data_IF_440248688223
#
_entry.id   IF_440248688223
#
_cell.length_a   1.000
_cell.length_b   1.000
_cell.length_c   1.000
_cell.angle_alpha   90.00
_cell.angle_beta   90.00
_cell.angle_gamma   90.00
#
_symmetry.space_group_name_H-M   'P 1'
#
loop_
_entity.id
_entity.type
_entity.pdbx_description
1 polymer ?
#
# COMPACT_ATOMS: atom_id res chain seq x y z
N UNK A 1 17.59 -2.03 -11.82
CA UNK A 1 17.14 -2.48 -10.30
C UNK A 1 17.67 -1.13 -9.14
N UNK A 2 16.42 -0.85 -8.39
CA UNK A 2 16.40 0.30 -7.91
C UNK A 2 16.27 0.04 -6.37
N UNK A 3 17.42 -0.50 -5.21
CA UNK A 3 17.06 -0.25 -3.90
C UNK A 3 17.79 0.99 -3.26
N UNK A 4 16.79 1.84 -2.45
CA UNK A 4 17.64 3.29 -2.44
C UNK A 4 16.24 3.73 -1.41
N UNK A 5 16.28 4.70 -0.73
CA UNK A 5 15.55 5.01 0.06
C UNK A 5 15.87 5.55 1.78
N UNK A 6 16.61 4.45 2.18
CA UNK A 6 16.67 4.93 3.79
C UNK A 6 17.07 6.02 4.22
N UNK A 7 17.93 6.82 3.41
CA UNK A 7 18.12 8.17 3.73
C UNK A 7 18.09 9.36 3.69
N UNK A 8 16.36 8.67 2.64
CA UNK A 8 14.94 9.67 2.39
C UNK A 8 13.85 9.93 3.27
N UNK A 9 14.29 8.97 4.14
CA UNK A 9 13.14 8.91 4.74
C UNK A 9 13.66 9.38 6.66
N UNK A 10 14.26 10.68 6.61
CA UNK A 10 14.41 11.09 7.97
C UNK A 10 13.36 12.07 8.15
N UNK A 11 12.69 12.69 6.73
CA UNK A 11 11.45 13.36 8.19
C UNK A 11 9.97 13.61 6.58
N UNK A 12 8.85 13.36 7.15
CA UNK A 12 8.07 13.54 6.11
C UNK A 12 7.39 14.09 4.75
N UNK A 13 8.73 15.08 4.80
CA UNK A 13 9.19 16.31 3.99
C UNK A 13 10.27 15.54 2.55
N UNK A 14 11.30 14.81 3.17
CA UNK A 14 11.64 13.78 2.38
C UNK A 14 11.44 12.70 1.14
N UNK A 15 10.56 12.13 2.23
CA UNK A 15 9.46 11.18 1.79
C UNK A 15 8.59 11.94 0.58
N UNK A 16 8.14 12.82 1.02
CA UNK A 16 7.41 13.48 0.08
C UNK A 16 7.81 13.66 -1.59
N UNK A 17 8.96 15.12 -1.17
CA UNK A 17 10.06 14.79 -2.30
C UNK A 17 10.60 14.04 -3.24
N UNK A 18 10.45 13.03 -2.65
CA UNK A 18 10.99 11.19 -3.34
C UNK A 18 9.92 10.78 -4.41
N UNK A 19 8.77 11.36 -4.27
CA UNK A 19 7.39 10.95 -5.12
C UNK A 19 7.83 11.48 -6.50
N UNK A 20 8.57 12.50 -6.11
CA UNK A 20 9.52 13.20 -7.62
C UNK A 20 10.58 13.11 -8.07
N UNK A 21 11.40 13.05 -7.37
CA UNK A 21 12.81 12.58 -7.34
C UNK A 21 13.15 11.29 -8.38
N UNK A 22 12.49 9.93 -7.67
CA UNK A 22 12.81 8.79 -8.09
C UNK A 22 12.52 8.73 -9.66
N UNK A 23 11.44 9.46 -10.31
CA UNK A 23 10.84 9.54 -11.28
C UNK A 23 11.72 10.46 -12.36
N UNK A 24 12.33 11.25 -12.12
CA UNK A 24 13.04 12.30 -12.68
C UNK A 24 15.04 11.32 -12.66
N UNK A 25 15.09 10.52 -11.47
CA UNK A 25 16.22 9.51 -11.65
C UNK A 25 16.10 8.75 -13.01
N UNK A 26 14.91 8.35 -12.94
CA UNK A 26 14.22 7.37 -14.09
C UNK A 26 14.65 7.67 -15.18
N UNK A 27 13.65 8.72 -15.83
CA UNK A 27 13.67 10.38 -16.67
C UNK A 27 15.15 10.41 -17.32
N UNK A 28 16.11 10.73 -16.11
CA UNK A 28 17.35 10.84 -16.64
C UNK A 28 18.28 10.03 -16.90
N UNK A 29 18.23 8.58 -16.73
CA UNK A 29 18.69 7.33 -16.91
C UNK A 29 17.97 7.60 -18.00
N UNK A 30 17.11 7.29 -18.37
CA UNK A 30 16.22 6.80 -19.33
C UNK A 30 17.06 7.45 -20.69
N UNK A 31 17.03 8.41 -20.66
CA UNK A 31 17.68 9.87 -21.36
C UNK A 31 19.28 9.81 -21.82
N UNK A 32 19.77 9.22 -20.29
CA UNK A 32 21.32 8.96 -20.96
C UNK A 32 21.72 7.95 -21.59
N UNK A 33 21.15 6.87 -21.53
CA UNK A 33 21.18 5.27 -21.95
C UNK A 33 20.43 5.34 -23.32
N UNK A 34 19.91 6.71 -23.71
CA UNK A 34 18.95 6.68 -24.88
C UNK A 34 18.08 5.04 -25.06
N UNK A 35 17.25 4.99 -24.07
CA UNK A 35 16.53 3.60 -23.70
C UNK A 35 14.95 4.03 -23.26
N UNK A 36 14.05 5.04 -23.93
CA UNK A 36 12.60 5.35 -23.51
C UNK A 36 12.24 4.87 -22.51
N UNK A 37 11.80 3.26 -23.15
CA UNK A 37 11.38 2.25 -22.06
C UNK A 37 12.54 1.20 -21.44
N UNK A 38 13.01 1.97 -21.06
CA UNK A 38 14.11 1.01 -20.08
C UNK A 38 13.46 0.78 -18.72
N UNK A 39 13.42 -0.77 -18.67
CA UNK A 39 12.78 -1.53 -17.57
C UNK A 39 13.14 -1.15 -16.08
N UNK A 40 12.53 -0.64 -15.26
CA UNK A 40 13.19 -0.22 -13.41
C UNK A 40 12.53 -1.08 -12.86
N UNK A 41 13.04 -2.16 -12.11
CA UNK A 41 12.55 -2.78 -10.69
C UNK A 41 12.84 -1.79 -9.46
N UNK A 42 11.96 -1.45 -8.69
CA UNK A 42 12.44 -0.59 -7.78
C UNK A 42 12.05 -1.81 -6.30
N UNK A 43 12.91 -1.56 -5.56
CA UNK A 43 12.55 -2.44 -4.44
C UNK A 43 11.90 -1.21 -3.31
N UNK A 44 10.64 -1.80 -2.57
CA UNK A 44 10.30 -0.83 -1.53
C UNK A 44 10.65 -1.22 -0.42
N UNK A 45 11.10 -0.36 0.04
CA UNK A 45 11.55 -0.85 1.62
C UNK A 45 11.46 -1.39 2.82
N UNK A 46 11.91 -2.34 3.01
CA UNK A 46 12.26 -3.42 3.97
C UNK A 46 11.73 -2.48 5.30
N UNK A 47 10.56 -3.70 6.11
CA UNK A 47 10.45 -3.26 7.54
C UNK A 47 12.07 -3.28 8.38
N UNK A 48 11.80 -2.25 9.47
CA UNK A 48 13.17 -1.44 10.06
C UNK A 48 12.75 -0.87 11.66
N UNK A 49 13.16 -1.29 12.82
CA UNK A 49 13.03 -0.82 13.58
C UNK A 49 12.19 -1.87 14.48
N UNK A 50 12.04 -1.77 15.81
CA UNK A 50 10.88 -2.06 16.44
C UNK A 50 9.41 -1.86 15.91
N UNK A 51 8.94 -3.15 15.86
CA UNK A 51 7.20 -2.86 15.97
C UNK A 51 6.58 -2.33 17.16
N UNK A 52 5.60 -1.49 17.08
CA UNK A 52 4.84 -0.92 17.84
C UNK A 52 3.57 -1.24 18.12
N UNK A 53 2.87 -2.10 18.53
CA UNK A 53 1.77 -2.58 18.10
C UNK A 53 0.48 -2.03 19.18
N UNK A 54 0.39 -1.00 20.17
CA UNK A 54 0.18 -0.30 19.97
C UNK A 54 -0.22 1.43 19.45
N UNK A 55 0.65 1.28 18.36
CA UNK A 55 0.55 2.56 17.31
C UNK A 55 -0.57 1.92 16.34
N UNK A 56 -1.75 3.21 16.25
CA UNK A 56 -1.96 3.11 14.88
C UNK A 56 -1.00 3.12 13.51
N UNK A 57 -0.43 4.52 13.79
CA UNK A 57 0.67 4.41 12.77
C UNK A 57 2.08 5.21 12.98
N UNK A 58 2.73 5.15 12.45
CA UNK A 58 4.48 5.78 13.10
C UNK A 58 5.67 5.52 12.10
N UNK A 59 6.35 6.48 12.21
CA UNK A 59 7.60 6.85 11.43
C UNK A 59 7.08 7.41 10.24
N UNK A 60 8.56 7.16 9.31
CA UNK A 60 8.63 8.43 7.98
C UNK A 60 8.63 6.73 7.03
N UNK A 61 8.90 5.49 6.94
CA UNK A 61 9.11 4.84 6.17
C UNK A 61 7.95 4.22 5.47
N UNK A 62 6.36 4.10 6.12
CA UNK A 62 5.94 3.35 5.38
C UNK A 62 5.34 4.87 4.26
N UNK A 63 5.68 6.38 4.54
CA UNK A 63 5.54 7.42 3.16
C UNK A 63 6.44 7.55 2.29
N UNK A 64 7.68 7.10 2.29
CA UNK A 64 8.82 6.47 1.25
C UNK A 64 8.08 5.78 0.40
N UNK A 65 7.85 4.47 1.53
CA UNK A 65 7.32 2.97 0.41
C UNK A 65 6.36 3.48 -0.27
N UNK A 66 5.06 4.65 0.18
CA UNK A 66 4.06 5.13 -0.78
C UNK A 66 4.90 5.56 -1.72
N UNK A 67 5.94 6.13 -1.62
CA UNK A 67 6.68 7.11 -3.01
C UNK A 67 7.35 6.32 -3.89
N UNK A 68 7.74 5.33 -3.53
CA UNK A 68 8.48 4.00 -3.90
C UNK A 68 7.37 3.57 -5.09
N UNK A 69 6.03 3.03 -4.61
CA UNK A 69 5.20 2.77 -5.42
C UNK A 69 4.43 3.77 -6.24
N UNK A 70 4.55 5.44 -5.86
CA UNK A 70 3.53 6.08 -6.70
C UNK A 70 4.61 6.23 -8.38
N UNK A 71 6.32 6.00 -7.95
CA UNK A 71 7.10 5.72 -8.89
C UNK A 71 6.03 4.84 -10.39
N UNK A 72 6.09 3.71 -9.52
CA UNK A 72 5.30 2.49 -10.29
C UNK A 72 3.74 3.28 -10.97
N UNK A 73 3.30 3.85 -10.42
CA UNK A 73 2.02 4.76 -11.16
C UNK A 73 2.09 5.42 -11.95
N UNK A 74 3.10 6.22 -12.02
CA UNK A 74 3.52 7.29 -12.68
C UNK A 74 4.68 7.32 -13.92
N UNK A 75 5.40 5.99 -13.94
CA UNK A 75 6.21 6.06 -14.46
C UNK A 75 6.04 4.72 -15.52
N UNK A 76 6.00 4.57 -17.21
CA UNK A 76 6.17 3.25 -17.67
C UNK A 76 6.80 2.60 -17.39
N UNK A 77 6.99 1.07 -17.41
CA UNK A 77 7.85 -0.03 -17.35
C UNK A 77 8.73 0.24 -15.93
N UNK A 78 8.29 0.32 -15.20
CA UNK A 78 8.52 0.16 -13.72
C UNK A 78 7.64 -0.69 -12.90
N UNK A 79 8.20 -1.24 -11.92
CA UNK A 79 7.18 -2.36 -10.96
C UNK A 79 8.21 -2.25 -9.72
N UNK A 80 7.62 -2.13 -8.72
CA UNK A 80 7.58 -2.21 -7.50
C UNK A 80 7.34 -3.52 -6.56
N UNK A 81 8.33 -4.18 -6.14
CA UNK A 81 8.35 -5.32 -5.15
C UNK A 81 8.45 -4.72 -3.84
N UNK A 82 7.24 -5.39 -3.16
CA UNK A 82 7.08 -5.04 -1.51
C UNK A 82 8.07 -6.06 -0.91
N UNK A 83 8.47 -5.27 0.05
CA UNK A 83 9.59 -6.26 1.07
C UNK A 83 9.29 -6.14 3.16
N UNK A 84 8.09 -5.56 2.91
CA UNK A 84 7.29 -5.64 4.29
C UNK A 84 7.79 -6.58 5.65
N UNK A 85 7.94 -7.68 5.05
CA UNK A 85 7.80 -9.00 5.80
C UNK A 85 9.26 -9.16 5.56
N UNK A 86 10.21 -9.21 5.61
CA UNK A 86 11.29 -9.55 5.03
C UNK A 86 12.99 -8.36 5.52
N UNK A 87 12.32 -7.79 6.02
CA UNK A 87 13.29 -7.09 7.00
C UNK A 87 13.80 -7.20 8.00
N UNK A 88 13.87 -6.40 8.72
CA UNK A 88 15.16 -6.78 10.57
C UNK A 88 15.08 -5.20 11.19
N UNK A 89 14.62 -5.64 12.00
CA UNK A 89 13.77 -4.54 13.61
C UNK A 89 15.03 -4.27 14.20
N UNK A 90 16.60 -4.33 14.09
CA UNK A 90 17.77 -4.35 14.79
C UNK A 90 19.03 -3.48 13.56
N UNK A 91 18.72 -4.14 11.90
CA UNK A 91 19.67 -3.47 11.12
C UNK A 91 18.83 -2.77 9.88
N UNK A 92 19.58 -1.70 9.69
CA UNK A 92 18.70 -1.38 8.19
C UNK A 92 19.10 -2.10 7.24
N UNK A 93 20.05 -2.50 7.01
CA UNK A 93 20.47 -3.49 6.02
C UNK A 93 20.22 -4.87 6.42
N UNK A 94 18.57 -5.69 5.69
CA UNK A 94 17.90 -6.54 5.85
C UNK A 94 19.30 -7.56 5.29
N UNK A 95 19.16 -8.88 5.74
CA UNK A 95 20.22 -9.76 5.63
C UNK A 95 19.72 -10.86 4.46
N UNK A 96 18.02 -10.87 3.99
CA UNK A 96 17.44 -11.86 3.51
C UNK A 96 17.34 -10.98 1.66
N UNK A 97 18.70 -10.42 1.25
CA UNK A 97 18.89 -10.37 -0.29
C UNK A 97 18.13 -11.54 -0.97
N UNK A 98 18.09 -12.76 -0.61
CA UNK A 98 17.89 -13.86 -1.68
C UNK A 98 16.08 -13.39 -2.20
N UNK A 99 15.22 -13.13 -0.97
CA UNK A 99 14.21 -13.00 -1.20
C UNK A 99 13.84 -12.16 -2.03
N UNK A 100 14.90 -10.37 -1.69
CA UNK A 100 14.60 -9.31 -2.86
C UNK A 100 14.90 -9.80 -4.04
N UNK A 101 15.85 -10.67 -4.31
CA UNK A 101 16.08 -10.71 -5.74
C UNK A 101 15.04 -12.09 -6.27
N UNK A 102 14.83 -12.76 -5.84
CA UNK A 102 13.63 -13.88 -6.29
C UNK A 102 12.48 -12.80 -6.71
N UNK A 103 11.97 -11.94 -5.59
CA UNK A 103 10.76 -10.78 -5.95
C UNK A 103 11.38 -9.94 -7.14
N UNK A 104 12.30 -9.61 -7.32
CA UNK A 104 12.67 -8.71 -8.77
C UNK A 104 12.94 -9.49 -9.78
N UNK A 105 13.03 -10.58 -9.71
CA UNK A 105 13.10 -11.91 -11.09
C UNK A 105 11.51 -12.21 -11.33
N UNK A 106 10.88 -12.74 -10.12
CA UNK A 106 9.32 -12.28 -11.08
C UNK A 106 8.86 -11.60 -12.03
N UNK A 107 9.13 -9.79 -11.34
CA UNK A 107 8.85 -9.34 -11.84
C UNK A 107 9.18 -8.78 -13.11
N UNK A 108 10.19 -9.26 -13.28
CA UNK A 108 11.16 -8.86 -15.12
C UNK A 108 10.53 -9.74 -15.53
N UNK A 109 10.48 -11.45 -15.08
CA UNK A 109 10.03 -12.21 -16.38
C UNK A 109 8.45 -12.22 -16.55
N UNK A 110 7.53 -11.31 -15.31
CA UNK A 110 6.55 -11.09 -16.10
C UNK A 110 6.00 -10.20 -16.43
N UNK A 111 6.69 -8.97 -16.66
CA UNK A 111 6.76 -7.63 -17.06
C UNK A 111 7.65 -7.35 -18.31
N UNK A 112 8.82 -8.01 -17.92
CA UNK A 112 9.83 -7.75 -18.80
C UNK A 112 10.54 -8.60 -20.02
N UNK A 113 10.61 -10.21 -19.48
CA UNK A 113 10.59 -11.14 -20.78
C UNK A 113 9.12 -11.60 -21.05
N UNK A 114 7.88 -11.17 -20.90
CA UNK A 114 6.62 -11.64 -21.53
C UNK A 114 6.09 -13.27 -21.22
N UNK A 115 6.46 -13.16 -19.48
CA UNK A 115 6.06 -14.21 -18.77
C UNK A 115 4.77 -14.15 -17.99
N UNK A 116 3.69 -13.96 -18.65
CA UNK A 116 2.54 -13.01 -17.95
C UNK A 116 1.93 -14.06 -16.96
N UNK A 117 1.67 -15.21 -16.90
CA UNK A 117 1.46 -16.30 -15.63
C UNK A 117 2.09 -16.39 -14.48
N UNK A 118 3.74 -15.55 -14.46
CA UNK A 118 3.97 -15.33 -13.43
C UNK A 118 3.69 -14.27 -12.25
N UNK A 119 2.79 -14.73 -11.41
CA UNK A 119 2.42 -13.56 -10.58
C UNK A 119 3.41 -12.74 -9.90
N UNK A 120 4.04 -11.54 -9.58
CA UNK A 120 5.13 -11.22 -8.93
C UNK A 120 4.71 -10.01 -8.17
N UNK A 121 3.51 -9.62 -7.70
CA UNK A 121 3.50 -8.51 -6.64
C UNK A 121 2.27 -9.31 -6.09
N UNK A 122 2.34 -8.80 -4.71
CA UNK A 122 1.08 -8.83 -3.99
C UNK A 122 0.04 -7.72 -4.03
N UNK A 123 -0.99 -7.72 -2.98
CA UNK A 123 -2.51 -6.84 -3.33
C UNK A 123 -2.11 -5.52 -3.73
N UNK A 124 -2.45 -4.72 -4.71
CA UNK A 124 -2.57 -3.36 -4.68
C UNK A 124 -3.92 -2.53 -4.01
N UNK A 125 -3.65 -1.80 -3.20
CA UNK A 125 -5.19 -0.93 -2.81
C UNK A 125 -5.90 0.13 -4.10
N UNK A 126 -7.24 -0.51 -4.92
CA UNK A 126 -7.55 0.37 -5.98
C UNK A 126 -8.24 1.34 -5.47
N UNK A 127 -9.46 1.36 -4.21
CA UNK A 127 -10.49 2.53 -3.74
C UNK A 127 -10.88 2.12 -2.08
N UNK A 128 -10.85 2.69 -1.19
CA UNK A 128 -11.94 2.81 -0.29
C UNK A 128 -13.21 3.87 -0.59
N UNK A 129 -14.54 3.63 -0.02
CA UNK A 129 -15.74 4.03 0.23
C UNK A 129 -16.10 3.76 1.40
N UNK A 130 -17.14 4.50 2.02
CA UNK A 130 -17.92 4.22 3.26
C UNK A 130 -19.11 2.69 2.88
N UNK A 131 -19.06 1.80 3.80
CA UNK A 131 -20.40 0.82 4.01
C UNK A 131 -20.40 1.05 5.58
N UNK A 132 -21.59 1.40 5.79
CA UNK A 132 -22.42 1.29 6.87
C UNK A 132 -21.39 2.18 8.06
N UNK A 133 -21.02 1.28 8.92
CA UNK A 133 -20.41 1.86 10.27
C UNK A 133 -18.58 2.12 9.78
N UNK A 134 -18.44 1.55 8.90
CA UNK A 134 -17.13 1.35 8.49
C UNK A 134 -16.54 1.87 6.80
N UNK A 135 -15.40 1.42 6.42
CA UNK A 135 -14.62 1.42 4.90
C UNK A 135 -14.71 -0.15 3.97
N UNK A 136 -15.10 -0.09 3.02
CA UNK A 136 -14.99 -0.94 1.94
C UNK A 136 -13.95 -0.60 1.37
N UNK A 137 -12.99 -1.32 1.27
CA UNK A 137 -11.31 -1.52 1.03
C UNK A 137 -11.74 -2.26 -0.57
N UNK A 138 -11.32 -2.15 -1.81
CA UNK A 138 -10.99 -2.85 -2.91
C UNK A 138 -9.25 -3.04 -3.25
N UNK A 139 -9.24 -4.29 -3.75
CA UNK A 139 -7.73 -4.55 -3.82
C UNK A 139 -7.55 -4.95 -5.80
N UNK A 140 -6.78 -4.83 -6.14
CA UNK A 140 -6.01 -5.50 -6.90
C UNK A 140 -5.69 -6.90 -6.69
N UNK A 141 -5.65 -7.61 -7.41
CA UNK A 141 -5.21 -8.84 -6.29
C UNK A 141 -4.75 -9.73 -7.93
N UNK A 142 -3.19 -10.26 -8.39
CA UNK A 142 -2.85 -10.83 -9.21
C UNK A 142 -3.59 -12.52 -8.90
N UNK A 143 -3.23 -13.00 -8.39
CA UNK A 143 -3.82 -14.38 -7.68
C UNK A 143 -5.49 -14.37 -7.86
N UNK A 144 -6.51 -13.36 -7.99
CA UNK A 144 -8.01 -12.88 -7.93
C UNK A 144 -8.12 -13.19 -6.05
N UNK A 145 -7.19 -13.23 -5.46
CA UNK A 145 -7.76 -13.58 -3.72
C UNK A 145 -7.30 -12.88 -2.65
N UNK A 146 -7.33 -12.82 -1.86
CA UNK A 146 -7.14 -11.78 -0.93
C UNK A 146 -6.52 -13.09 0.66
N UNK A 147 -5.26 -13.29 1.33
CA UNK A 147 -5.75 -13.98 2.30
C UNK A 147 -4.68 -13.27 3.43
N UNK A 148 -4.77 -14.17 4.21
CA UNK A 148 -3.87 -13.85 5.50
C UNK A 148 -2.15 -14.79 5.59
N UNK A 149 -1.25 -14.01 5.86
CA UNK A 149 -0.14 -14.96 5.24
C UNK A 149 0.09 -16.14 6.64
N UNK A 150 -0.38 -16.09 7.80
CA UNK A 150 0.15 -16.34 8.79
C UNK A 150 -1.41 -17.16 9.36
N UNK A 151 -2.32 -16.98 8.31
CA UNK A 151 -3.92 -17.81 9.07
C UNK A 151 -4.63 -17.16 10.16
N UNK A 152 -3.73 -15.61 10.63
CA UNK A 152 -4.77 -15.20 11.76
C UNK A 152 -5.74 -13.95 11.19
N UNK A 153 -6.48 -13.84 12.00
CA UNK A 153 -7.28 -12.45 11.43
C UNK A 153 -6.51 -11.22 10.89
N UNK A 154 -7.34 -10.74 10.03
CA UNK A 154 -6.26 -9.83 9.41
C UNK A 154 -6.37 -8.34 10.43
N UNK A 155 -5.29 -8.14 10.40
CA UNK A 155 -4.23 -6.75 11.17
C UNK A 155 -3.25 -5.75 10.38
N UNK A 156 -3.30 -4.48 10.99
CA UNK A 156 -2.29 -3.89 10.48
C UNK A 156 -3.02 -2.61 9.77
N UNK A 157 -4.37 -2.36 9.62
CA UNK A 157 -5.09 -1.17 9.66
C UNK A 157 -5.34 -0.12 10.59
N UNK A 158 -5.97 1.16 10.19
CA UNK A 158 -5.79 1.91 10.74
C UNK A 158 -6.84 2.85 10.40
N UNK A 159 -7.79 3.23 10.70
CA UNK A 159 -8.49 4.43 10.10
C UNK A 159 -8.97 6.05 10.89
N UNK A 160 -8.82 6.93 10.91
CA UNK A 160 -9.33 8.39 11.34
C UNK A 160 -10.58 9.08 10.60
N UNK A 161 -10.67 9.68 11.28
CA UNK A 161 -12.09 11.21 10.95
C UNK A 161 -11.50 12.42 10.66
N UNK A 162 -12.13 13.01 10.22
CA UNK A 162 -11.76 14.20 10.12
C UNK A 162 -10.72 14.82 10.86
N UNK A 163 -10.44 15.06 11.95
CA UNK A 163 -9.67 15.12 12.79
C UNK A 163 -8.33 14.84 12.68
N UNK A 164 -7.42 13.68 11.60
CA UNK A 164 -7.16 13.06 11.43
C UNK A 164 -6.42 12.19 12.32
N UNK A 165 -7.02 11.38 13.17
CA UNK A 165 -6.37 10.93 14.47
C UNK A 165 -6.64 9.51 14.31
N UNK A 166 -5.76 9.15 13.68
CA UNK A 166 -5.74 7.58 13.56
C UNK A 166 -5.89 6.43 15.34
N UNK A 167 -6.84 5.41 14.93
CA UNK A 167 -6.60 4.45 15.81
C UNK A 167 -6.61 3.29 14.81
N UNK A 168 -5.86 2.13 15.58
CA UNK A 168 -6.10 0.70 15.30
C UNK A 168 -7.67 0.77 14.66
N UNK A 169 -7.93 -0.54 13.64
CA UNK A 169 -9.22 -1.00 13.30
C UNK A 169 -9.55 -2.18 13.24
N UNK A 170 -10.87 -2.97 13.52
CA UNK A 170 -11.19 -4.70 12.91
C UNK A 170 -10.69 -4.73 11.13
N UNK A 171 -10.85 -5.72 11.37
CA UNK A 171 -10.43 -6.06 9.53
C UNK A 171 -11.23 -7.48 9.18
N UNK A 172 -11.80 -7.40 8.39
CA UNK A 172 -12.10 -8.92 7.40
C UNK A 172 -12.06 -8.61 6.22
N UNK A 173 -11.73 -9.84 5.54
CA UNK A 173 -11.74 -10.29 4.25
C UNK A 173 -13.45 -10.33 4.00
N UNK A 174 -13.99 -9.56 2.87
CA UNK A 174 -15.20 -9.92 2.25
C UNK A 174 -15.35 -10.09 0.58
N UNK A 175 -15.76 -11.52 0.82
CA UNK A 175 -15.48 -11.82 -1.20
C UNK A 175 -13.96 -11.96 -1.19
N UNK A 176 -13.48 -12.31 -2.77
CA UNK A 176 -12.15 -12.49 -3.11
C UNK A 176 -11.15 -11.42 -3.01
N UNK A 177 -12.22 -10.18 -3.09
CA UNK A 177 -10.56 -8.87 -3.34
C UNK A 177 -10.83 -7.60 -2.76
N UNK A 178 -11.87 -7.66 -1.46
CA UNK A 178 -11.82 -6.38 -0.58
C UNK A 178 -12.35 -7.59 0.86
N UNK A 179 -11.68 -5.88 1.89
CA UNK A 179 -11.83 -5.90 3.21
C UNK A 179 -12.57 -4.88 3.15
N UNK A 180 -13.27 -5.59 4.64
CA UNK A 180 -14.49 -4.39 5.56
C UNK A 180 -13.67 -3.57 6.83
N UNK A 181 -13.23 -2.73 7.00
CA UNK A 181 -12.52 -2.28 7.93
C UNK A 181 -13.29 -1.56 8.74
N UNK A 182 -13.57 -1.49 10.16
CA UNK A 182 -14.02 -0.28 10.91
C UNK A 182 -13.37 -0.37 12.71
N UNK A 183 -13.87 0.70 13.22
CA UNK A 183 -13.58 0.85 14.60
C UNK A 183 -14.67 1.92 15.61
N UNK A 184 -14.97 1.32 16.52
CA UNK A 184 -15.86 1.84 17.66
C UNK A 184 -15.30 3.47 18.00
N UNK A 185 -14.34 3.56 17.67
CA UNK A 185 -14.15 4.70 18.12
C UNK A 185 -13.75 5.81 17.07
N UNK A 186 -14.23 5.57 16.02
CA UNK A 186 -14.39 6.58 14.51
C UNK A 186 -15.82 5.91 13.42
N UNK A 187 -16.96 6.88 14.04
CA UNK A 187 -18.01 6.98 13.65
C UNK A 187 -17.91 7.29 12.07
N UNK A 188 -17.31 8.22 12.08
CA UNK A 188 -17.18 8.20 10.36
C UNK A 188 -15.88 8.34 9.53
N UNK A 189 -15.55 7.07 9.13
CA UNK A 189 -14.06 7.40 8.63
C UNK A 189 -13.93 7.86 7.53
N UNK A 190 -12.64 9.07 7.48
CA UNK A 190 -12.31 9.81 6.46
C UNK A 190 -10.81 9.07 5.85
N UNK A 191 -10.03 8.93 6.41
CA UNK A 191 -8.56 8.13 6.12
C UNK A 191 -8.77 7.10 6.11
N UNK A 192 -7.84 5.93 5.27
CA UNK A 192 -7.61 4.54 6.40
C UNK A 192 -5.82 4.18 5.61
N UNK A 193 -5.18 3.99 6.87
CA UNK A 193 -4.16 3.19 6.36
C UNK A 193 -3.71 1.89 6.42
N UNK A 194 -2.81 1.12 5.85
CA UNK A 194 -3.01 -0.14 6.13
C UNK A 194 -0.96 -0.60 6.20
N UNK A 195 -0.03 -1.23 7.07
CA UNK A 195 1.07 -1.42 7.08
C UNK A 195 2.01 0.00 7.39
N UNK A 196 1.49 1.24 8.27
CA UNK A 196 1.88 2.17 8.02
C UNK A 196 2.32 2.42 9.20
N UNK A 197 3.33 1.82 9.21
CA UNK A 197 4.64 1.97 10.57
C UNK A 197 6.03 1.39 9.76
N UNK A 198 7.24 1.94 10.54
CA UNK A 198 8.31 2.00 9.94
C UNK A 198 8.82 0.34 10.01
N UNK A 199 7.90 -0.71 10.99
CA UNK A 199 7.85 -1.65 11.18
C UNK A 199 6.67 -2.40 11.39
N UNK A 200 5.63 -2.80 10.05
CA UNK A 200 4.31 -3.35 10.44
C UNK A 200 4.35 -4.98 10.23
N UNK A 201 4.96 -5.23 11.41
CA UNK A 201 5.02 -6.19 11.39
C UNK A 201 3.80 -7.23 11.84
N UNK A 202 2.60 -6.45 12.18
CA UNK A 202 1.05 -7.46 12.57
C UNK A 202 0.54 -7.58 11.40
N UNK A 203 0.91 -6.76 10.06
CA UNK A 203 0.15 -6.33 8.80
C UNK A 203 0.29 -7.95 7.94
N UNK A 204 -1.07 -8.65 8.26
CA UNK A 204 -0.87 -9.78 7.39
C UNK A 204 -1.40 -10.06 5.90
N UNK A 205 -1.82 -9.04 5.42
CA UNK A 205 -2.79 -9.34 4.01
C UNK A 205 -1.71 -9.79 2.98
N UNK A 206 -2.26 -10.01 2.52
CA UNK A 206 -1.22 -11.33 0.98
C UNK A 206 -2.42 -11.75 -0.23
N UNK A 207 -1.54 -11.71 -1.24
CA UNK A 207 -2.04 -12.89 -2.77
C UNK A 207 -2.02 -14.02 -2.41
N UNK A 208 -2.97 -14.84 -2.11
CA UNK A 208 -3.19 -16.25 -2.26
C UNK A 208 -2.06 -17.15 -3.36
N UNK A 209 -2.28 -16.39 -3.96
CA UNK A 209 -1.20 -17.35 -5.07
C UNK A 209 -0.30 -17.05 -5.25
N UNK A 210 0.32 -15.28 -5.60
CA UNK A 210 1.98 -15.10 -5.35
C UNK A 210 2.63 -14.97 -4.02
N UNK A 211 1.65 -15.21 -2.90
CA UNK A 211 2.18 -15.53 -1.32
C UNK A 211 2.69 -13.99 -0.99
N UNK A 212 2.85 -13.21 -1.76
CA UNK A 212 3.26 -11.32 -1.13
C UNK A 212 2.18 -10.41 -0.85
N UNK A 213 3.06 -10.00 0.22
CA UNK A 213 2.23 -9.02 1.52
C UNK A 213 1.60 -8.04 0.42
N UNK A 214 0.35 -7.32 1.11
CA UNK A 214 -0.12 -6.25 0.15
C UNK A 214 0.56 -5.07 0.33
N UNK A 215 0.57 -4.33 -0.18
CA UNK A 215 1.78 -3.06 0.10
C UNK A 215 1.08 -1.74 0.73
N UNK A 216 1.64 -1.27 1.32
CA UNK A 216 1.48 -0.76 1.75
C UNK A 216 0.62 1.00 1.51
N UNK A 217 -0.54 1.56 2.43
CA UNK A 217 -1.06 2.71 1.12
C UNK A 217 -1.74 3.49 2.16
N UNK A 218 -1.74 4.97 2.00
CA UNK A 218 -3.08 5.69 2.98
C UNK A 218 -3.95 5.91 1.80
N UNK A 219 -5.27 6.12 2.08
CA UNK A 219 -6.24 6.87 1.49
C UNK A 219 -6.69 7.47 1.82
N UNK A 220 -7.49 8.82 1.48
CA UNK A 220 -8.72 9.31 1.92
C UNK A 220 -10.25 8.96 0.89
N UNK A 221 -11.38 8.52 1.52
CA UNK A 221 -12.66 8.51 1.47
C UNK A 221 -12.94 9.63 0.50
N UNK A 222 -13.77 9.49 -0.49
CA UNK A 222 -14.46 10.41 -0.81
C UNK A 222 -15.35 10.79 -0.32
N UNK A 223 -16.12 11.87 0.50
CA UNK A 223 -17.68 11.85 0.72
C UNK A 223 -18.69 11.23 0.14
N UNK A 224 -19.32 10.62 0.35
CA UNK A 224 -20.75 10.34 -0.39
C UNK A 224 -21.26 11.98 -1.53
N UNK A 225 -21.26 11.78 -2.64
CA UNK A 225 -21.58 13.01 -3.06
C UNK A 225 -23.49 13.20 -1.93
N UNK A 226 -23.47 14.68 -1.51
CA UNK A 226 -24.13 14.88 -0.33
C UNK A 226 -25.57 14.66 -1.12
N UNK A 227 -26.49 13.41 -0.15
CA UNK A 227 -27.48 12.89 -0.71
C UNK A 227 -28.22 14.07 -0.04
N UNK A 228 -28.50 15.27 -0.88
CA UNK A 228 -29.70 16.34 -0.89
C UNK A 228 -31.06 15.80 -0.18
N UNK A 229 -30.92 16.43 0.73
CA UNK A 229 -32.61 16.17 1.49
C UNK A 229 -33.62 16.02 0.98
N UNK A 230 -34.36 14.83 0.36
CA UNK A 230 -35.16 14.58 -0.59
C UNK A 230 -36.29 15.72 0.32
N UNK A 231 -37.01 16.49 -1.02
CA UNK A 231 -37.92 17.25 -0.76
C UNK A 231 -39.12 16.77 0.08
N UNK A 232 -39.49 17.17 1.28
CA UNK A 232 -40.95 16.50 1.14
C UNK A 232 -41.72 16.90 0.44
N UNK A 233 -42.36 15.99 -0.40
CA UNK A 233 -43.44 16.07 -1.37
C UNK A 233 -44.41 16.73 -0.85
N UNK A 234 -44.35 18.21 -0.79
CA UNK A 234 -46.05 18.80 -0.59
C UNK A 234 -47.34 18.15 -1.50
N UNK A 235 -47.62 17.35 -0.88
CA UNK A 235 -48.57 17.02 -1.30
C UNK A 235 -50.13 18.25 -1.44
N UNK A 236 -50.65 18.79 -2.99
CA UNK A 236 -51.45 20.26 -2.84
C UNK A 236 -52.78 19.64 -2.16
N UNK A 237 -53.11 20.59 -1.47
CA UNK A 237 -54.71 19.88 -0.88
C UNK A 237 -55.50 20.62 -2.40
N UNK A 238 -56.46 19.79 -2.24
CA UNK A 238 -57.79 19.70 -3.28
C UNK A 238 -58.49 20.85 -3.17
#
# INVERSE_FOLDING_TARGET
IWYQGESNAGSEQETTEYRSLLQLVIRSWRAAFQYPDMPFGVVSLAAFRQHQPDKATHGTWPGLRDAQLNTERNSPSVGTITTIDIGDAEDIHPRDKRTVGDRLSRWAAATVYGAADVAWRGPRTKNARRDGDGLRIEFDVEGGRLHTRDGKPIAGFAIAGADGKFVLADAEIIGATAVKVRSSQVAEPFEVRYAWQDNPASANLADEVSRLPAHPFSLRVEADPVRLPQRPSTAAPQ
#
